data_IF_461070453049
#
_entry.id   IF_461070453049
#
_cell.length_a   1.000
_cell.length_b   1.000
_cell.length_c   1.000
_cell.angle_alpha   90.00
_cell.angle_beta   90.00
_cell.angle_gamma   90.00
#
_symmetry.space_group_name_H-M   'P 1'
#
loop_
_entity.id
_entity.type
_entity.pdbx_description
1 polymer ?
#
# COMPACT_ATOMS: atom_id res chain seq x y z
N UNK A 1 13.51 17.02 -38.55
CA UNK A 1 13.92 16.54 -37.12
C UNK A 1 14.08 15.21 -36.94
N UNK A 2 15.35 15.16 -37.14
CA UNK A 2 15.63 13.40 -37.14
C UNK A 2 14.98 12.58 -35.96
N UNK A 3 14.22 11.54 -36.11
CA UNK A 3 13.30 10.98 -34.43
C UNK A 3 14.34 9.56 -34.34
N UNK A 4 15.19 9.64 -32.82
CA UNK A 4 16.43 8.52 -32.80
C UNK A 4 15.36 7.49 -32.36
N UNK A 5 15.57 5.91 -33.24
CA UNK A 5 15.78 4.85 -32.79
C UNK A 5 15.39 4.24 -31.33
N UNK A 6 14.78 3.71 -30.53
CA UNK A 6 14.92 2.78 -29.41
C UNK A 6 15.61 2.23 -29.62
N UNK A 7 16.76 1.86 -28.63
CA UNK A 7 17.77 1.41 -28.75
C UNK A 7 17.79 -0.07 -28.80
N UNK A 8 17.75 -1.18 -29.62
CA UNK A 8 17.30 -2.49 -30.13
C UNK A 8 15.99 -3.20 -29.69
N UNK A 9 14.83 -2.50 -30.59
CA UNK A 9 13.71 -3.28 -30.91
C UNK A 9 13.80 -4.90 -30.72
N UNK A 10 12.85 -5.37 -29.71
CA UNK A 10 12.54 -7.07 -29.89
C UNK A 10 12.81 -7.63 -31.16
N UNK A 11 11.99 -6.77 -32.41
CA UNK A 11 12.47 -7.36 -33.54
C UNK A 11 13.73 -7.97 -34.13
N UNK A 12 14.19 -6.89 -34.22
CA UNK A 12 15.82 -7.61 -34.67
C UNK A 12 16.60 -8.44 -33.95
N UNK A 13 16.15 -8.75 -32.83
CA UNK A 13 16.96 -9.47 -31.58
C UNK A 13 16.45 -10.78 -31.76
N UNK A 14 15.11 -10.79 -31.62
CA UNK A 14 14.35 -11.88 -31.30
C UNK A 14 13.36 -12.42 -32.13
N UNK A 15 13.41 -11.97 -33.41
CA UNK A 15 13.03 -11.86 -34.85
C UNK A 15 11.38 -12.07 -34.50
N UNK A 16 10.86 -10.90 -34.24
CA UNK A 16 9.75 -10.26 -34.18
C UNK A 16 8.63 -10.72 -33.08
N UNK A 17 9.11 -11.29 -32.14
CA UNK A 17 8.04 -12.21 -31.50
C UNK A 17 6.80 -10.91 -30.92
N UNK A 18 5.36 -11.88 -30.42
CA UNK A 18 4.54 -11.17 -30.32
C UNK A 18 4.87 -10.01 -28.60
N UNK A 19 4.70 -8.56 -28.77
CA UNK A 19 5.32 -8.22 -27.33
C UNK A 19 3.95 -7.68 -26.93
N UNK A 20 3.91 -7.67 -25.40
CA UNK A 20 2.91 -6.96 -24.55
C UNK A 20 3.38 -6.42 -23.28
N UNK A 21 3.44 -4.63 -23.17
CA UNK A 21 3.66 -3.91 -22.71
C UNK A 21 2.78 -4.19 -21.52
N UNK A 22 3.21 -4.82 -20.30
CA UNK A 22 2.42 -5.72 -18.82
C UNK A 22 2.66 -3.78 -17.83
N UNK A 23 3.38 -3.33 -17.77
CA UNK A 23 3.49 -2.26 -17.20
C UNK A 23 4.29 -1.26 -17.51
N UNK A 24 3.51 0.47 -17.81
CA UNK A 24 4.06 1.56 -18.23
C UNK A 24 3.13 2.63 -17.38
N UNK A 25 3.75 3.18 -16.34
CA UNK A 25 3.46 4.28 -15.66
C UNK A 25 4.16 5.70 -15.13
N UNK A 26 3.88 6.25 -14.66
CA UNK A 26 3.99 7.70 -13.60
C UNK A 26 3.72 8.10 -12.73
N UNK A 27 4.67 8.25 -11.82
CA UNK A 27 4.27 8.15 -10.54
C UNK A 27 4.59 9.94 -9.85
N UNK A 28 3.69 10.66 -9.19
CA UNK A 28 3.81 11.86 -8.89
C UNK A 28 3.09 12.07 -7.37
N UNK A 29 3.42 13.16 -6.74
CA UNK A 29 3.59 13.32 -5.31
C UNK A 29 2.05 13.35 -4.60
N UNK A 30 1.00 13.53 -5.53
CA UNK A 30 -0.21 13.45 -5.40
C UNK A 30 -0.99 15.00 -5.89
N UNK A 31 -2.08 15.00 -5.40
CA UNK A 31 -3.00 16.10 -6.16
C UNK A 31 -4.12 15.91 -7.71
N UNK A 32 -4.47 17.06 -7.64
CA UNK A 32 -5.39 16.89 -8.71
C UNK A 32 -4.63 17.25 -10.38
N UNK A 33 -3.80 17.65 -9.69
CA UNK A 33 -2.86 18.57 -11.34
C UNK A 33 -2.24 17.37 -11.52
N UNK A 34 -2.10 17.25 -12.85
CA UNK A 34 -1.60 15.31 -13.52
C UNK A 34 -0.98 15.91 -15.01
N UNK A 35 -0.26 16.99 -15.26
CA UNK A 35 0.06 17.37 -16.38
C UNK A 35 1.13 16.36 -16.65
N UNK A 36 2.19 16.29 -16.22
CA UNK A 36 3.09 15.65 -16.11
C UNK A 36 2.99 14.46 -16.45
N UNK A 37 1.95 13.68 -15.78
CA UNK A 37 1.40 12.70 -16.04
C UNK A 37 0.85 11.70 -17.16
N UNK A 38 0.06 13.24 -17.81
CA UNK A 38 -0.64 13.05 -18.99
C UNK A 38 0.25 13.37 -20.05
N UNK A 39 1.38 14.15 -20.29
CA UNK A 39 2.34 14.57 -20.83
C UNK A 39 3.04 13.21 -21.12
N UNK A 40 3.78 12.62 -20.47
CA UNK A 40 4.22 11.35 -19.94
C UNK A 40 3.80 10.02 -21.06
N UNK A 41 2.18 9.79 -20.57
CA UNK A 41 1.68 9.05 -21.18
C UNK A 41 1.56 9.41 -22.85
N UNK A 42 0.99 10.57 -23.19
CA UNK A 42 0.70 10.72 -24.39
C UNK A 42 2.15 10.71 -25.46
N UNK A 43 3.09 10.78 -25.22
CA UNK A 43 4.97 10.68 -25.59
C UNK A 43 5.51 9.22 -25.32
N UNK A 44 4.81 8.16 -24.69
CA UNK A 44 4.96 6.56 -24.71
C UNK A 44 3.93 6.15 -25.76
N UNK A 45 2.58 6.50 -25.46
CA UNK A 45 1.84 6.00 -26.58
C UNK A 45 2.24 6.67 -27.75
N UNK A 46 2.40 7.68 -28.14
CA UNK A 46 2.84 8.28 -29.40
C UNK A 46 4.53 7.11 -30.41
N UNK A 47 5.06 6.53 -29.03
CA UNK A 47 6.22 5.25 -29.42
C UNK A 47 6.01 4.31 -29.98
N UNK A 48 4.54 3.96 -28.90
CA UNK A 48 3.64 2.36 -28.79
C UNK A 48 3.54 2.47 -30.47
N UNK A 49 3.16 3.39 -31.03
CA UNK A 49 2.13 3.77 -32.18
C UNK A 49 3.11 3.66 -32.98
N UNK A 50 4.41 4.36 -33.06
CA UNK A 50 5.84 4.23 -33.45
C UNK A 50 6.09 2.60 -33.96
N UNK A 51 6.55 2.34 -32.95
CA UNK A 51 6.87 0.94 -33.15
C UNK A 51 5.70 -0.17 -34.26
N UNK A 52 4.39 0.34 -33.92
CA UNK A 52 3.60 -0.25 -34.28
C UNK A 52 3.85 -0.17 -35.97
N UNK A 53 3.14 1.32 -36.11
CA UNK A 53 3.37 1.78 -37.70
C UNK A 53 4.31 1.49 -38.63
N UNK A 54 5.56 2.40 -38.03
CA UNK A 54 7.15 2.46 -38.28
C UNK A 54 7.78 1.43 -38.37
N UNK A 55 8.18 0.67 -37.35
CA UNK A 55 8.92 -0.35 -37.11
C UNK A 55 8.10 -1.75 -37.12
N UNK A 56 7.43 -1.95 -37.40
CA UNK A 56 6.45 -3.19 -37.65
C UNK A 56 6.45 -4.24 -36.41
N UNK A 57 6.45 -4.10 -35.24
CA UNK A 57 6.49 -4.86 -34.34
C UNK A 57 5.43 -4.86 -33.75
N UNK A 58 5.34 -6.56 -33.36
CA UNK A 58 3.93 -7.28 -32.81
C UNK A 58 3.41 -6.93 -31.86
N UNK A 59 3.26 -5.99 -31.73
CA UNK A 59 2.60 -5.23 -30.04
C UNK A 59 1.17 -5.71 -29.96
N UNK A 60 0.86 -5.95 -28.99
CA UNK A 60 -0.68 -6.53 -28.98
C UNK A 60 -1.46 -5.97 -27.54
N UNK A 61 -0.51 -5.51 -26.90
CA UNK A 61 -1.55 -4.96 -25.69
C UNK A 61 -0.27 -4.39 -24.93
N UNK A 62 -1.12 -3.04 -24.44
CA UNK A 62 -0.63 -2.65 -23.46
C UNK A 62 -1.24 -1.84 -21.92
N UNK A 63 -0.44 -1.77 -21.29
CA UNK A 63 -1.10 -2.01 -19.41
C UNK A 63 -0.95 -0.79 -19.24
N UNK A 64 -1.33 0.70 -18.62
CA UNK A 64 -1.13 1.64 -18.36
C UNK A 64 -1.15 1.03 -15.97
N UNK A 65 0.43 1.47 -16.03
CA UNK A 65 0.52 1.56 -14.49
C UNK A 65 -0.07 2.46 -13.48
N UNK A 66 -0.63 2.59 -13.43
CA UNK A 66 -1.73 1.35 -12.36
C UNK A 66 -3.09 1.96 -12.63
N UNK A 67 -3.85 1.38 -12.45
CA UNK A 67 -5.87 1.28 -12.80
C UNK A 67 -6.13 2.26 -11.49
N UNK A 68 -5.34 3.04 -10.02
CA UNK A 68 -5.81 3.00 -9.04
C UNK A 68 -4.40 3.10 -8.61
N UNK A 69 -4.41 4.46 -7.55
CA UNK A 69 -3.12 5.03 -6.65
C UNK A 69 -2.70 3.47 -5.91
N UNK A 70 -1.41 3.20 -5.99
CA UNK A 70 -1.00 1.79 -5.24
C UNK A 70 0.00 2.04 -4.44
N UNK A 71 0.30 1.67 -3.54
CA UNK A 71 1.76 1.15 -2.55
C UNK A 71 2.90 0.87 -3.68
N UNK A 72 3.79 2.07 -3.91
CA UNK A 72 4.74 1.81 -4.84
C UNK A 72 6.15 1.29 -3.99
N UNK A 73 6.17 0.27 -3.28
CA UNK A 73 7.22 -0.45 -2.83
C UNK A 73 8.54 0.51 -1.81
N UNK A 74 9.40 0.59 -2.57
CA UNK A 74 10.59 1.66 -1.64
C UNK A 74 9.81 2.92 -1.76
N UNK A 75 9.05 3.38 -2.76
CA UNK A 75 8.96 4.91 -3.02
C UNK A 75 7.11 5.13 -1.41
N UNK A 76 6.41 4.07 -1.43
CA UNK A 76 5.49 3.70 -0.63
C UNK A 76 5.84 3.80 0.59
N UNK A 77 6.78 3.37 0.39
CA UNK A 77 7.89 3.31 2.30
C UNK A 77 8.19 4.63 2.76
N UNK A 78 8.66 5.30 1.89
CA UNK A 78 8.99 6.57 1.88
C UNK A 78 8.60 7.65 2.31
N UNK A 79 6.86 7.44 2.09
CA UNK A 79 5.75 8.24 2.32
C UNK A 79 5.66 7.25 4.06
N UNK A 80 5.36 6.37 3.91
CA UNK A 80 5.50 5.93 5.55
C UNK A 80 6.45 6.86 6.73
N UNK A 81 7.46 7.41 5.78
CA UNK A 81 8.15 8.37 6.47
C UNK A 81 10.01 7.33 7.46
N UNK A 82 9.88 6.32 7.12
CA UNK A 82 11.18 5.39 7.38
C UNK A 82 10.70 4.31 8.24
N UNK A 83 9.20 3.75 7.94
CA UNK A 83 9.05 2.94 8.94
C UNK A 83 9.85 1.65 8.58
N UNK A 84 10.37 0.73 9.69
CA UNK A 84 10.77 -0.46 9.07
C UNK A 84 9.99 -1.64 8.64
N UNK A 85 9.51 -2.07 7.52
CA UNK A 85 8.77 -3.32 7.25
C UNK A 85 9.03 -4.68 8.00
N UNK A 86 8.11 -4.52 8.88
CA UNK A 86 8.34 -5.70 9.73
C UNK A 86 7.02 -6.59 9.50
N UNK A 87 6.57 -8.10 9.94
CA UNK A 87 5.46 -9.08 9.64
C UNK A 87 4.66 -8.05 10.13
N UNK A 88 5.00 -7.46 11.40
CA UNK A 88 3.78 -7.02 12.06
C UNK A 88 2.68 -5.99 11.49
N UNK A 89 4.28 -4.95 10.76
CA UNK A 89 3.75 -3.77 10.06
C UNK A 89 2.72 -3.80 8.65
N UNK A 90 3.46 -5.46 8.13
CA UNK A 90 2.86 -5.68 7.11
C UNK A 90 1.15 -5.67 7.52
N UNK A 91 1.04 -6.67 8.63
CA UNK A 91 -0.29 -7.31 9.24
C UNK A 91 -1.45 -5.88 9.60
N UNK A 92 -0.43 -4.32 10.59
CA UNK A 92 -1.45 -3.59 10.68
C UNK A 92 -2.21 -2.40 9.91
N UNK A 93 -0.86 -2.38 8.53
CA UNK A 93 -1.12 -1.61 7.71
C UNK A 93 -2.15 -2.54 6.34
N UNK A 94 -1.81 -3.69 6.38
CA UNK A 94 -3.23 -4.61 5.43
C UNK A 94 -4.31 -4.96 6.17
N UNK A 95 -4.37 -5.07 7.54
CA UNK A 95 -5.35 -5.51 8.34
C UNK A 95 -5.46 -6.87 7.93
N UNK A 96 -4.39 -7.46 7.65
CA UNK A 96 -4.22 -9.21 7.15
C UNK A 96 -3.76 -9.74 8.47
N UNK A 97 -3.41 -11.20 8.54
CA UNK A 97 -3.14 -11.91 9.98
C UNK A 97 -3.94 -12.09 10.80
N UNK A 98 -3.99 -11.76 12.46
CA UNK A 98 -4.21 -12.23 13.31
C UNK A 98 -5.15 -11.57 13.84
N UNK A 99 -5.94 -10.54 13.14
CA UNK A 99 -7.26 -10.43 13.74
C UNK A 99 -8.40 -10.74 13.46
N UNK A 100 -9.24 -11.09 14.23
CA UNK A 100 -10.48 -11.77 14.03
C UNK A 100 -11.54 -11.71 12.83
N UNK A 101 -11.39 -10.43 12.24
CA UNK A 101 -12.14 -10.12 10.69
C UNK A 101 -11.57 -10.66 9.51
N UNK A 102 -10.25 -10.44 9.93
CA UNK A 102 -9.27 -11.36 8.77
C UNK A 102 -9.88 -12.97 8.52
N UNK A 103 -9.09 -13.42 9.96
CA UNK A 103 -9.16 -15.15 9.96
C UNK A 103 -11.18 -15.86 10.22
N UNK A 104 -11.68 -14.86 10.11
CA UNK A 104 -13.32 -15.26 9.83
C UNK A 104 -13.25 -15.58 8.44
N UNK A 105 -12.46 -14.51 7.77
CA UNK A 105 -12.84 -14.62 6.32
C UNK A 105 -12.40 -15.72 5.50
N UNK A 106 -11.29 -16.09 6.29
CA UNK A 106 -10.99 -17.68 6.16
C UNK A 106 -11.41 -18.46 6.60
N UNK A 107 -11.84 -18.68 7.00
CA UNK A 107 -12.81 -19.79 8.40
C UNK A 107 -11.69 -20.85 9.20
N UNK A 108 -10.61 -19.55 9.46
CA UNK A 108 -9.48 -19.33 10.51
C UNK A 108 -10.31 -19.79 11.81
N UNK A 109 -11.52 -18.72 11.95
CA UNK A 109 -12.09 -18.57 13.31
C UNK A 109 -13.76 -18.53 13.17
N UNK A 110 -14.47 -18.99 13.69
CA UNK A 110 -15.69 -19.02 13.74
C UNK A 110 -16.32 -17.67 13.76
N UNK A 111 -15.78 -16.40 14.44
CA UNK A 111 -16.48 -15.63 14.30
C UNK A 111 -15.47 -14.06 14.04
N UNK A 112 -15.76 -12.85 13.47
CA UNK A 112 -15.06 -12.22 13.28
C UNK A 112 -15.08 -10.92 14.85
N UNK A 113 -15.93 -11.54 15.06
CA UNK A 113 -16.30 -10.09 16.66
C UNK A 113 -15.20 -10.44 17.27
N UNK A 114 -14.34 -9.02 18.53
CA UNK A 114 -13.59 -8.92 19.33
C UNK A 114 -13.85 -9.80 20.42
N UNK A 115 -12.71 -10.15 21.09
CA UNK A 115 -12.62 -10.78 22.26
C UNK A 115 -13.34 -10.12 23.54
N UNK A 116 -12.73 -8.74 23.42
CA UNK A 116 -13.69 -8.22 24.67
C UNK A 116 -14.88 -7.88 24.67
N UNK A 117 -15.86 -7.70 23.08
CA UNK A 117 -16.81 -6.91 22.84
C UNK A 117 -17.59 -7.84 21.42
N UNK A 118 -18.21 -8.69 21.89
CA UNK A 118 -18.98 -9.51 20.53
C UNK A 118 -19.75 -8.44 20.09
N UNK A 119 -20.26 -7.47 20.02
CA UNK A 119 -21.27 -6.61 19.24
C UNK A 119 -20.19 -5.96 18.51
N UNK A 120 -18.97 -5.78 18.61
CA UNK A 120 -17.91 -4.89 17.59
C UNK A 120 -17.39 -6.02 16.20
N UNK A 121 -16.75 -6.38 15.50
CA UNK A 121 -15.87 -6.76 14.31
C UNK A 121 -14.51 -6.09 14.30
N UNK A 122 -13.58 -7.28 14.78
CA UNK A 122 -12.44 -6.76 15.37
C UNK A 122 -11.68 -6.55 14.20
N UNK A 123 -11.88 -5.37 13.62
CA UNK A 123 -10.86 -5.07 12.63
C UNK A 123 -9.35 -4.07 13.30
N UNK A 124 -8.49 -3.53 12.23
CA UNK A 124 -7.03 -2.74 12.84
C UNK A 124 -7.93 -1.22 13.33
N UNK A 125 -8.88 -0.84 13.02
CA UNK A 125 -9.51 0.53 13.39
C UNK A 125 -10.16 0.15 14.76
N UNK A 126 -11.18 -0.86 15.10
CA UNK A 126 -11.40 -1.15 16.45
C UNK A 126 -10.49 -1.44 17.16
N UNK A 127 -9.72 -1.92 17.23
CA UNK A 127 -8.61 -2.69 18.03
C UNK A 127 -7.56 -1.09 18.49
N UNK A 128 -6.98 -0.60 17.29
CA UNK A 128 -6.52 0.59 17.78
C UNK A 128 -7.75 2.13 18.31
N UNK A 129 -8.75 2.03 18.12
CA UNK A 129 -9.51 3.34 18.90
C UNK A 129 -10.47 2.94 19.86
N UNK A 130 -10.89 2.12 19.33
CA UNK A 130 -12.70 1.87 20.03
C UNK A 130 -12.15 0.25 20.88
N UNK A 131 -11.03 -0.42 21.06
CA UNK A 131 -10.91 -2.10 21.81
C UNK A 131 -10.47 -1.48 22.97
N UNK A 132 -11.93 -1.83 24.21
CA UNK A 132 -11.21 -1.83 25.68
C UNK A 132 -9.78 -2.82 26.15
N UNK A 133 -9.80 -4.05 25.50
CA UNK A 133 -8.87 -4.64 26.22
C UNK A 133 -7.17 -3.77 25.51
N UNK A 134 -7.21 -3.13 25.04
CA UNK A 134 -6.24 -1.96 24.37
C UNK A 134 -6.16 -0.71 25.10
N UNK A 135 -7.70 0.18 26.18
CA UNK A 135 -8.28 0.99 26.67
C UNK A 135 -6.54 1.77 27.32
N UNK A 136 -5.60 0.92 28.52
CA UNK A 136 -4.51 1.10 29.17
C UNK A 136 -3.81 1.77 28.24
N UNK A 137 -3.49 1.32 27.07
CA UNK A 137 -2.34 1.10 26.19
C UNK A 137 -2.69 2.52 25.44
N UNK A 138 -3.62 2.27 25.03
CA UNK A 138 -4.01 3.87 24.03
C UNK A 138 -4.11 5.27 24.74
N UNK A 139 -4.62 4.89 26.27
CA UNK A 139 -4.77 6.12 26.69
C UNK A 139 -3.21 6.29 27.41
N UNK A 140 -2.20 5.59 27.53
CA UNK A 140 -0.98 5.91 28.12
C UNK A 140 -0.11 6.61 26.80
N UNK A 141 -0.34 6.48 25.66
CA UNK A 141 0.14 6.42 24.74
C UNK A 141 -0.20 8.20 23.85
N UNK A 142 -1.37 8.48 23.98
CA UNK A 142 -2.63 9.34 23.82
C UNK A 142 -1.70 10.56 25.20
N UNK A 143 -1.62 10.30 26.46
CA UNK A 143 -1.57 11.04 27.76
C UNK A 143 0.16 11.35 27.03
N UNK A 144 1.04 10.51 26.45
CA UNK A 144 2.06 10.82 26.06
C UNK A 144 2.39 11.64 24.58
N UNK A 145 1.94 11.01 23.91
CA UNK A 145 1.71 12.34 22.82
C UNK A 145 0.82 13.49 22.45
N UNK A 146 -0.12 13.96 23.49
CA UNK A 146 -0.83 14.96 23.46
C UNK A 146 -1.99 14.78 22.51
N UNK A 147 -2.09 13.92 22.17
CA UNK A 147 -2.48 13.03 20.76
C UNK A 147 -3.48 12.12 20.74
N UNK A 148 -5.10 12.28 20.41
CA UNK A 148 -5.98 10.74 20.36
C UNK A 148 -6.00 10.09 19.42
N UNK A 149 -5.45 8.96 19.75
CA UNK A 149 -5.30 7.83 18.51
C UNK A 149 -6.27 7.50 17.75
N UNK A 150 -6.87 8.54 16.84
CA UNK A 150 -8.01 8.25 15.58
C UNK A 150 -7.06 8.13 14.34
N UNK A 151 -8.41 7.77 13.15
CA UNK A 151 -7.97 8.39 11.93
C UNK A 151 -7.08 9.99 11.73
N UNK A 152 -8.73 10.41 12.35
CA UNK A 152 -8.12 11.91 12.03
C UNK A 152 -6.83 12.71 12.44
N UNK A 153 -6.28 11.65 13.33
CA UNK A 153 -5.39 12.19 13.95
C UNK A 153 -3.85 11.75 13.23
N UNK A 154 -4.30 10.12 12.38
CA UNK A 154 -2.84 9.64 12.10
C UNK A 154 -1.99 10.60 11.23
N UNK A 155 -1.94 11.49 10.21
CA UNK A 155 -1.30 12.35 10.11
C UNK A 155 -0.16 12.82 10.30
N UNK A 156 -0.85 13.36 11.66
CA UNK A 156 -0.06 14.67 12.86
C UNK A 156 0.95 13.61 13.53
N UNK A 157 0.24 12.40 13.68
CA UNK A 157 1.08 11.27 14.65
C UNK A 157 2.18 10.90 13.99
N UNK A 158 2.25 10.68 12.57
CA UNK A 158 3.29 10.17 11.55
C UNK A 158 4.09 11.32 10.95
N UNK A 159 3.53 12.71 10.85
CA UNK A 159 4.94 13.31 10.50
C UNK A 159 5.51 13.53 11.85
N UNK A 160 5.41 13.80 12.96
CA UNK A 160 6.18 13.84 14.28
C UNK A 160 7.28 12.56 14.41
N UNK A 161 8.46 12.47 14.29
CA UNK A 161 9.32 11.26 14.54
C UNK A 161 9.39 10.57 15.71
N UNK A 162 9.19 11.43 16.99
CA UNK A 162 8.97 10.84 18.14
C UNK A 162 7.43 10.40 18.53
N UNK A 163 6.30 10.89 17.87
CA UNK A 163 5.04 10.72 18.40
C UNK A 163 4.89 8.94 17.22
N UNK A 164 5.51 8.90 16.16
CA UNK A 164 5.75 8.02 15.50
C UNK A 164 6.02 7.05 15.64
N UNK A 165 7.39 7.14 16.47
CA UNK A 165 7.90 5.75 17.01
C UNK A 165 7.46 5.30 18.33
N UNK A 166 6.89 5.68 18.77
CA UNK A 166 5.88 5.58 19.89
C UNK A 166 4.50 4.76 19.40
N UNK A 167 3.83 5.15 18.62
CA UNK A 167 2.63 4.56 17.79
C UNK A 167 3.04 3.37 17.11
N UNK A 168 4.14 3.42 16.64
CA UNK A 168 4.86 2.24 15.72
C UNK A 168 4.76 0.97 17.32
N UNK A 169 5.60 1.18 17.72
CA UNK A 169 5.60 0.25 19.23
C UNK A 169 4.61 -0.28 19.91
N UNK A 170 3.15 1.09 19.93
CA UNK A 170 1.75 0.24 19.80
C UNK A 170 1.27 -0.87 19.24
N UNK A 171 1.26 -0.25 17.42
CA UNK A 171 0.88 -1.13 17.00
C UNK A 171 1.35 -2.60 16.99
N UNK A 172 2.98 -2.66 16.89
CA UNK A 172 3.37 -3.80 17.13
C UNK A 172 2.98 -4.61 18.30
N UNK A 173 2.58 -4.13 19.19
CA UNK A 173 2.16 -4.31 20.54
C UNK A 173 0.70 -5.46 20.22
N UNK A 174 -0.10 -4.10 19.28
CA UNK A 174 -1.50 -4.87 19.31
C UNK A 174 -1.54 -6.18 18.33
N UNK A 175 -0.64 -5.83 17.15
CA UNK A 175 -0.72 -7.19 16.44
C UNK A 175 -0.19 -8.21 17.20
N UNK A 176 0.80 -8.13 17.83
CA UNK A 176 1.36 -9.27 19.14
C UNK A 176 0.11 -10.07 19.69
N UNK A 177 -0.58 -9.31 20.39
CA UNK A 177 -1.57 -9.90 21.41
C UNK A 177 -2.84 -10.16 20.71
N UNK A 178 -2.93 -8.93 19.50
CA UNK A 178 -4.00 -10.25 18.79
C UNK A 178 -3.76 -11.70 18.34
N UNK A 179 -2.69 -11.69 17.76
CA UNK A 179 -1.99 -13.12 17.23
C UNK A 179 -1.98 -14.54 18.14
N UNK A 180 -1.72 -13.72 19.55
CA UNK A 180 -1.76 -15.05 20.42
C UNK A 180 -3.41 -15.17 21.22
N UNK A 181 -4.44 -13.73 21.37
CA UNK A 181 -5.47 -14.22 21.26
C UNK A 181 -6.56 -14.92 20.65
N UNK A 182 -5.85 -14.71 19.39
CA UNK A 182 -6.78 -15.51 18.40
C UNK A 182 -5.93 -16.39 17.39
N UNK A 183 -4.88 -17.36 18.37
CA UNK A 183 -4.26 -18.45 18.07
C UNK A 183 -3.48 -18.68 16.46
N UNK A 184 -3.45 -16.92 15.91
CA UNK A 184 -2.86 -17.03 14.66
C UNK A 184 -1.40 -17.30 14.83
N UNK A 185 -0.89 -18.06 14.79
CA UNK A 185 0.70 -18.27 14.90
C UNK A 185 1.50 -18.20 13.74
#
# INVERSE_FOLDING_TARGET
>A
MKRLPLPHPPKERYNNPPVMIFENGFGTLGGLDDEDRISYYRRYLDRVLDAIEVDKCDVRCYTAWSLMDNFEWKAGLAVLGGIEMTSHMAQILTGHGGFAQYLFRFKLRDSPHCASDPAKIQDVLQVLEDCDMFLRERAALEAGNGVAISRRHFPEILDDAGKKEKFIAYCINIVKRCNRINNAN
#
